data_IF_209401311070
#
_entry.id   IF_209401311070
#
_cell.length_a   1.000
_cell.length_b   1.000
_cell.length_c   1.000
_cell.angle_alpha   90.00
_cell.angle_beta   90.00
_cell.angle_gamma   90.00
#
_symmetry.space_group_name_H-M   'P 1'
#
loop_
_entity.id
_entity.type
_entity.pdbx_description
1 polymer ?
#
# COMPACT_ATOMS: atom_id res chain seq x y z
N UNK A 1 6.38 -8.79 -6.18
CA UNK A 1 7.27 -7.40 -5.10
C UNK A 1 7.26 -6.52 -4.55
N UNK A 2 7.94 -6.49 -3.66
CA UNK A 2 7.88 -5.32 -2.96
C UNK A 2 7.76 -3.98 -3.19
N UNK A 3 6.48 -3.08 -3.57
CA UNK A 3 7.12 -1.36 -3.72
C UNK A 3 6.65 -0.41 -2.62
N UNK A 4 8.14 0.33 -2.48
CA UNK A 4 7.60 1.46 -1.56
C UNK A 4 6.42 2.54 -2.18
N UNK A 5 5.94 2.78 -0.84
CA UNK A 5 4.91 3.69 -1.23
C UNK A 5 5.16 5.03 -1.17
N UNK A 6 5.13 6.06 -1.69
CA UNK A 6 5.81 7.33 -1.76
C UNK A 6 4.64 8.17 -0.82
N UNK A 7 5.18 8.77 0.42
CA UNK A 7 3.54 9.48 1.00
C UNK A 7 4.15 11.14 1.58
N UNK A 8 3.42 11.67 1.23
CA UNK A 8 3.44 13.01 1.52
C UNK A 8 2.39 13.22 3.29
N UNK A 9 3.31 14.04 3.89
CA UNK A 9 3.26 13.89 5.50
C UNK A 9 2.14 15.19 5.85
N UNK A 10 0.91 14.94 6.28
CA UNK A 10 0.31 16.32 7.01
C UNK A 10 0.41 16.04 8.03
N UNK A 11 -0.01 17.86 9.20
CA UNK A 11 -0.47 17.85 10.42
C UNK A 11 -2.14 17.72 10.69
N UNK A 12 -2.32 16.53 10.91
CA UNK A 12 -4.44 16.58 10.83
C UNK A 12 -4.50 17.27 12.42
N UNK A 13 -5.81 17.21 12.56
CA UNK A 13 -6.42 17.42 13.58
C UNK A 13 -5.96 17.01 15.06
N UNK A 14 -5.60 17.68 15.58
CA UNK A 14 -5.31 16.75 17.14
C UNK A 14 -3.67 16.52 17.55
N UNK A 15 -3.03 17.11 16.40
CA UNK A 15 -1.56 16.90 16.38
C UNK A 15 -1.25 15.61 15.35
N UNK A 16 -2.37 14.70 15.18
CA UNK A 16 -1.87 13.70 14.34
C UNK A 16 -1.33 13.12 13.03
N UNK A 17 -0.09 12.59 12.83
CA UNK A 17 0.38 12.29 11.78
C UNK A 17 -0.37 11.79 10.75
N UNK A 18 -1.23 12.35 9.52
CA UNK A 18 -1.24 11.66 8.38
C UNK A 18 -0.46 11.60 6.95
N UNK A 19 -0.33 10.19 7.15
CA UNK A 19 0.44 9.99 5.67
C UNK A 19 -0.51 9.88 4.71
N UNK A 20 -0.43 9.97 3.49
CA UNK A 20 -1.54 10.15 2.04
C UNK A 20 -0.40 9.59 1.02
N UNK A 21 -0.42 9.16 0.35
CA UNK A 21 0.12 8.31 -1.16
C UNK A 21 0.34 9.58 -2.30
N UNK A 22 1.32 9.41 -2.30
CA UNK A 22 1.58 10.90 -3.71
C UNK A 22 1.13 10.28 -4.86
N UNK A 23 0.79 9.13 -4.99
CA UNK A 23 0.07 8.48 -6.55
C UNK A 23 -0.30 7.16 -5.90
N UNK A 24 -1.52 7.00 -7.03
CA UNK A 24 -2.05 5.56 -6.71
C UNK A 24 -1.44 4.14 -7.62
N UNK A 25 -0.10 4.24 -8.16
CA UNK A 25 0.29 3.34 -9.01
C UNK A 25 0.53 2.28 -7.80
N UNK A 26 0.57 2.14 -6.88
CA UNK A 26 0.75 0.81 -5.87
C UNK A 26 -0.90 0.32 -5.96
N UNK A 27 -1.61 0.70 -6.17
CA UNK A 27 -3.21 0.01 -6.05
C UNK A 27 -3.54 -0.23 -7.68
N UNK A 28 -3.42 0.54 -8.92
CA UNK A 28 -3.08 1.06 -10.23
C UNK A 28 -2.41 -0.33 -11.34
N UNK A 29 -3.47 -1.70 -11.39
CA UNK A 29 -2.82 -3.02 -12.50
C UNK A 29 -2.24 -2.19 -13.40
N UNK A 30 -0.83 -2.55 -13.41
CA UNK A 30 -0.21 -2.58 -14.66
C UNK A 30 -0.56 -2.59 -16.16
N UNK A 31 -1.38 -3.91 -15.78
CA UNK A 31 -1.52 -4.35 -17.22
C UNK A 31 -2.75 -3.81 -18.19
N UNK A 32 -3.79 -4.13 -17.16
CA UNK A 32 -5.04 -3.11 -17.45
C UNK A 32 -5.43 -1.86 -17.01
N UNK A 33 -4.81 -1.47 -16.34
CA UNK A 33 -4.95 -0.07 -15.86
C UNK A 33 -6.11 -0.09 -15.18
N UNK A 34 -6.36 -1.16 -14.39
CA UNK A 34 -7.88 -1.30 -12.90
C UNK A 34 -7.44 -0.95 -11.84
N UNK A 35 -8.26 -0.94 -11.14
CA UNK A 35 -8.23 -0.43 -9.61
C UNK A 35 -7.73 -1.69 -8.93
N UNK A 36 -6.86 -2.18 -8.40
CA UNK A 36 -6.79 -3.65 -7.21
C UNK A 36 -7.03 -3.66 -6.47
N UNK A 37 -7.91 -4.83 -5.76
CA UNK A 37 -8.86 -5.38 -4.82
C UNK A 37 -7.24 -5.16 -3.73
N UNK A 38 -7.72 -4.88 -2.39
CA UNK A 38 -6.43 -5.00 -1.26
C UNK A 38 -6.96 -6.26 -0.46
N UNK A 39 -5.65 -6.87 -0.32
CA UNK A 39 -5.94 -8.33 0.66
C UNK A 39 -5.35 -7.93 1.92
N UNK A 40 -5.57 -7.55 3.06
CA UNK A 40 -4.64 -7.91 4.35
C UNK A 40 -3.89 -9.20 4.33
N UNK A 41 -2.46 -9.26 4.44
CA UNK A 41 -1.79 -10.00 5.14
C UNK A 41 -1.04 -10.03 6.24
N UNK A 42 -1.46 -10.80 7.26
CA UNK A 42 -0.66 -11.04 8.69
C UNK A 42 0.70 -11.83 8.51
N UNK A 43 1.56 -11.53 8.83
CA UNK A 43 2.65 -12.14 9.13
C UNK A 43 3.05 -12.58 10.25
N UNK A 44 3.28 -13.65 11.41
CA UNK A 44 3.72 -13.73 12.54
C UNK A 44 4.59 -12.99 12.35
N UNK A 45 5.42 -12.04 13.25
CA UNK A 45 6.28 -11.30 13.63
C UNK A 45 6.84 -10.21 12.87
N UNK A 46 6.28 -10.24 11.50
CA UNK A 46 6.77 -9.47 10.91
C UNK A 46 5.73 -7.79 9.95
N UNK A 47 4.76 -7.90 10.99
CA UNK A 47 3.18 -6.76 10.57
C UNK A 47 2.83 -7.32 10.09
N UNK A 48 1.91 -6.17 9.60
CA UNK A 48 0.73 -6.13 8.88
C UNK A 48 1.29 -5.53 6.84
N UNK A 49 1.06 -6.45 6.15
CA UNK A 49 1.05 -5.85 4.87
C UNK A 49 0.09 -6.18 4.07
N UNK A 50 -0.20 -5.58 3.01
CA UNK A 50 -1.34 -5.30 2.02
C UNK A 50 -0.93 -5.37 1.05
N UNK A 51 -1.24 -6.42 0.15
CA UNK A 51 -1.12 -7.12 -0.87
C UNK A 51 -2.50 -6.53 -2.18
N UNK A 52 -2.27 -6.23 -3.58
CA UNK A 52 -3.34 -5.58 -4.16
C UNK A 52 -2.82 -6.40 -5.46
N UNK A 53 -4.36 -6.71 -5.43
CA UNK A 53 -4.43 -8.45 -6.45
C UNK A 53 -5.61 -7.66 -7.81
N UNK A 54 -5.05 -7.95 -8.46
CA UNK A 54 -6.07 -7.65 -9.86
C UNK A 54 -6.66 -8.98 -9.83
N UNK A 55 -8.31 -8.89 -10.27
CA UNK A 55 -8.64 -10.05 -10.30
C UNK A 55 -8.52 -10.69 -12.09
N UNK A 56 -8.22 -10.32 -12.36
CA UNK A 56 -7.76 -10.96 -13.88
C UNK A 56 -6.19 -10.79 -13.96
N UNK A 57 -5.60 -10.17 -13.84
CA UNK A 57 -4.06 -10.35 -13.87
C UNK A 57 -3.47 -10.96 -12.13
N UNK A 58 -3.88 -11.18 -11.40
CA UNK A 58 -2.75 -11.45 -10.00
C UNK A 58 -2.36 -10.31 -9.38
N UNK A 59 -1.71 -10.78 -8.36
CA UNK A 59 -0.73 -10.21 -7.71
C UNK A 59 -0.19 -9.18 -8.16
N UNK A 60 -0.41 -7.80 -8.22
CA UNK A 60 0.09 -6.38 -8.56
C UNK A 60 1.47 -6.25 -7.79
N UNK A 61 0.79 -5.86 -6.68
CA UNK A 61 2.01 -5.09 -5.62
C UNK A 61 1.69 -5.49 -3.88
N UNK A 62 2.49 -5.13 -3.46
CA UNK A 62 2.49 -5.49 -1.81
C UNK A 62 2.98 -4.08 -0.82
N UNK A 63 2.37 -3.80 -0.08
CA UNK A 63 2.66 -2.69 0.57
C UNK A 63 3.00 -2.74 2.32
N UNK A 64 4.18 -2.70 2.82
CA UNK A 64 4.22 -2.45 4.05
C UNK A 64 4.10 -0.59 4.40
N UNK A 65 2.66 -0.34 5.26
CA UNK A 65 2.41 1.06 5.62
C UNK A 65 3.42 1.14 6.78
N UNK A 66 4.25 0.88 7.11
CA UNK A 66 5.10 1.07 8.13
C UNK A 66 6.67 0.57 8.36
N UNK A 67 7.01 0.20 6.97
CA UNK A 67 8.85 0.11 6.53
C UNK A 67 9.32 1.10 7.40
N UNK A 68 8.71 2.10 7.17
CA UNK A 68 10.08 3.65 7.74
C UNK A 68 9.75 3.37 9.28
N UNK A 69 8.78 2.83 10.07
CA UNK A 69 8.82 2.26 11.44
C UNK A 69 9.61 1.04 12.20
N UNK A 70 10.34 0.30 10.88
CA UNK A 70 11.34 -0.80 11.72
C UNK A 70 12.86 -0.26 11.17
#
# INVERSE_FOLDING_TARGET
MIVRMNYERFEGPDGLEIRVPIDEGYRTCAECGGDCDPEPTALDGLGVRIAFVCPEHGVHSMVDPFEDKR
#
